data_IF_110890429591
#
_entry.id   IF_110890429591
#
_cell.length_a   1.000
_cell.length_b   1.000
_cell.length_c   1.000
_cell.angle_alpha   90.00
_cell.angle_beta   90.00
_cell.angle_gamma   90.00
#
_symmetry.space_group_name_H-M   'P 1'
#
loop_
_entity.id
_entity.type
_entity.pdbx_description
1 polymer ?
#
# COMPACT_ATOMS: atom_id res chain seq x y z
N UNK A 1 -3.48 17.04 24.81
CA UNK A 1 -3.09 16.68 23.18
C UNK A 1 -1.64 17.26 23.05
N UNK A 2 -1.45 16.10 22.64
CA UNK A 2 0.25 16.12 22.24
C UNK A 2 0.93 16.56 20.85
N UNK A 3 1.16 16.83 20.86
CA UNK A 3 2.39 17.93 19.67
C UNK A 3 2.76 16.00 18.67
N UNK A 4 3.34 15.20 19.21
CA UNK A 4 3.37 13.84 19.01
C UNK A 4 2.57 13.33 17.95
N UNK A 5 1.27 13.77 18.03
CA UNK A 5 0.49 13.23 17.68
C UNK A 5 -0.34 13.95 16.17
N UNK A 6 0.32 14.95 16.29
CA UNK A 6 0.09 15.65 15.25
C UNK A 6 0.80 15.69 14.04
N UNK A 7 2.45 14.84 13.83
CA UNK A 7 3.37 15.02 13.23
C UNK A 7 2.80 14.27 11.55
N UNK A 8 1.91 13.06 11.89
CA UNK A 8 1.53 11.84 10.87
C UNK A 8 0.51 12.69 10.16
N UNK A 9 0.13 14.34 10.32
CA UNK A 9 -1.42 14.58 9.24
C UNK A 9 -0.27 15.99 8.94
N UNK A 10 0.55 16.43 9.20
CA UNK A 10 1.05 17.68 8.31
C UNK A 10 2.02 17.48 7.68
N UNK A 11 3.13 16.59 7.43
CA UNK A 11 3.59 15.98 6.80
C UNK A 11 3.53 15.25 5.55
N UNK A 12 2.36 15.37 5.18
CA UNK A 12 1.71 13.79 3.94
C UNK A 12 2.78 12.27 4.19
N UNK A 13 2.68 11.90 3.25
CA UNK A 13 2.62 10.72 2.66
C UNK A 13 4.03 10.23 3.06
N UNK A 14 4.84 9.50 3.76
CA UNK A 14 6.04 9.73 4.16
C UNK A 14 6.96 8.63 2.75
N UNK A 15 6.65 9.13 1.70
CA UNK A 15 7.27 8.52 0.59
C UNK A 15 8.37 7.65 0.77
N UNK A 16 9.30 7.96 2.09
CA UNK A 16 10.74 7.04 2.14
C UNK A 16 10.27 5.95 3.38
N UNK A 17 9.27 5.79 3.34
CA UNK A 17 8.52 4.42 4.28
C UNK A 17 7.57 3.74 3.38
N UNK A 18 7.94 4.29 2.00
CA UNK A 18 7.06 3.75 0.65
C UNK A 18 7.84 1.84 0.41
N UNK A 19 7.96 0.96 0.98
CA UNK A 19 7.90 -0.38 0.61
C UNK A 19 7.92 -0.74 -0.69
N UNK A 20 8.93 -1.00 -1.91
CA UNK A 20 8.25 -1.45 -2.90
C UNK A 20 7.51 -2.91 -3.07
N UNK A 21 6.87 -3.14 -3.95
CA UNK A 21 6.01 -4.36 -3.79
C UNK A 21 6.70 -5.55 -4.01
N UNK A 22 8.41 -5.81 -4.86
CA UNK A 22 9.37 -6.72 -4.69
C UNK A 22 10.03 -6.84 -3.56
N UNK A 23 10.24 -5.89 -2.48
CA UNK A 23 10.71 -6.07 -1.32
C UNK A 23 9.84 -6.76 -0.40
N UNK A 24 8.21 -6.13 -0.38
CA UNK A 24 7.28 -6.83 0.83
C UNK A 24 6.88 -8.66 -0.13
N UNK A 25 7.13 -9.15 -1.09
CA UNK A 25 6.85 -10.19 -1.77
C UNK A 25 8.35 -11.15 -1.36
N UNK A 26 9.76 -10.74 -0.93
CA UNK A 26 10.46 -11.45 -0.77
C UNK A 26 10.64 -11.46 1.29
N UNK A 27 9.90 -10.38 1.63
CA UNK A 27 9.69 -10.41 2.65
C UNK A 27 8.71 -11.70 2.78
N UNK A 28 7.63 -11.24 2.30
CA UNK A 28 6.18 -12.50 2.88
C UNK A 28 6.75 -13.95 1.82
N UNK A 29 7.47 -14.01 1.57
CA UNK A 29 8.25 -15.51 0.86
C UNK A 29 9.24 -16.12 2.14
N UNK A 30 9.91 -15.47 2.39
CA UNK A 30 10.69 -15.73 3.99
C UNK A 30 9.78 -16.06 4.85
N UNK A 31 8.57 -15.51 4.84
CA UNK A 31 7.34 -15.80 5.94
C UNK A 31 6.72 -17.09 5.69
N UNK A 32 6.50 -18.01 4.54
CA UNK A 32 5.82 -18.67 3.84
C UNK A 32 4.72 -18.24 3.95
N UNK A 33 4.64 -16.95 3.28
CA UNK A 33 3.17 -15.90 3.04
C UNK A 33 3.09 -16.20 1.50
N UNK A 34 2.28 -16.32 0.91
CA UNK A 34 2.36 -16.42 -0.84
C UNK A 34 0.95 -15.62 -1.10
N UNK A 35 1.46 -14.70 -2.30
CA UNK A 35 0.77 -13.17 -2.63
C UNK A 35 -0.51 -14.24 -3.97
N UNK A 36 -1.44 -14.21 -3.13
CA UNK A 36 -2.70 -14.75 -4.00
C UNK A 36 -3.48 -13.77 -5.14
N UNK A 37 -3.25 -12.54 -4.65
CA UNK A 37 -3.91 -11.49 -5.55
C UNK A 37 -3.21 -10.01 -5.35
N UNK A 38 -3.25 -9.19 -5.84
CA UNK A 38 -2.59 -7.52 -6.01
C UNK A 38 -3.42 -6.76 -7.04
N UNK A 39 -4.01 -5.74 -6.39
CA UNK A 39 -4.56 -4.89 -6.52
C UNK A 39 -4.04 -3.28 -6.39
N UNK A 40 -4.03 -2.22 -7.38
CA UNK A 40 -4.07 -0.71 -6.90
C UNK A 40 -5.32 0.30 -6.71
N UNK A 41 -4.88 1.12 -6.47
CA UNK A 41 -5.96 1.85 -5.74
C UNK A 41 -5.88 3.64 -6.55
N UNK A 42 -6.68 3.96 -7.61
CA UNK A 42 -6.83 4.86 -7.86
C UNK A 42 -8.36 5.61 -7.94
N UNK A 43 -8.04 7.16 -7.76
CA UNK A 43 -8.89 7.95 -7.41
C UNK A 43 -9.57 8.43 -9.27
N UNK A 44 -10.73 8.13 -9.45
CA UNK A 44 -11.86 8.77 -10.13
C UNK A 44 -11.92 10.22 -9.80
N UNK A 45 -11.19 11.21 -10.40
CA UNK A 45 -11.46 12.54 -10.06
C UNK A 45 -12.88 13.10 -10.57
N UNK A 46 -13.67 12.70 -11.82
CA UNK A 46 -14.83 13.18 -11.97
C UNK A 46 -16.27 12.49 -11.55
N UNK A 47 -15.71 11.12 -10.99
CA UNK A 47 -17.00 10.36 -10.35
C UNK A 47 -16.49 10.53 -8.69
N UNK A 48 -15.74 11.23 -7.94
CA UNK A 48 -15.25 11.30 -6.45
C UNK A 48 -15.22 9.85 -5.94
N UNK A 49 -15.07 8.73 -6.58
CA UNK A 49 -15.07 7.18 -6.30
C UNK A 49 -13.90 6.93 -6.26
N UNK A 50 -13.13 6.18 -5.37
CA UNK A 50 -11.79 5.47 -5.13
C UNK A 50 -12.70 3.68 -6.53
N UNK A 51 -11.24 3.33 -7.08
CA UNK A 51 -11.68 2.32 -8.28
C UNK A 51 -10.11 1.34 -8.42
N UNK A 52 -10.53 -0.27 -8.62
CA UNK A 52 -9.52 -1.17 -8.54
C UNK A 52 -8.76 -0.61 -9.62
N UNK A 53 -7.32 -0.64 -10.04
CA UNK A 53 -6.36 -0.47 -10.76
C UNK A 53 -5.41 -1.66 -11.14
N UNK A 54 -5.04 -2.07 -12.18
CA UNK A 54 -3.51 -2.73 -11.90
C UNK A 54 -2.51 -2.18 -11.49
N UNK A 55 -2.66 -0.63 -11.36
CA UNK A 55 -1.58 0.09 -11.21
C UNK A 55 -0.72 0.01 -9.98
N UNK A 56 0.03 -0.46 -9.95
CA UNK A 56 1.11 -0.73 -8.06
C UNK A 56 1.95 0.21 -7.76
N UNK A 57 2.30 0.80 -8.93
CA UNK A 57 3.72 1.76 -8.98
C UNK A 57 3.30 2.65 -7.89
N UNK A 58 2.13 3.16 -7.18
CA UNK A 58 1.47 4.39 -5.98
C UNK A 58 1.10 3.93 -4.91
N UNK A 59 0.36 2.87 -5.28
CA UNK A 59 -0.52 2.36 -3.88
C UNK A 59 -1.02 1.10 -4.37
N UNK A 60 -1.05 -0.18 -3.73
CA UNK A 60 -1.49 -1.41 -4.19
C UNK A 60 -1.78 -2.24 -2.38
N UNK A 61 -2.08 -3.16 -2.69
CA UNK A 61 -2.88 -3.74 -1.65
C UNK A 61 -3.01 -5.76 -2.29
N UNK A 62 -2.38 -6.25 -1.39
CA UNK A 62 -1.66 -7.46 -1.43
C UNK A 62 -3.06 -8.39 -0.40
N UNK A 63 -3.56 -9.08 -1.22
CA UNK A 63 -4.22 -10.72 -0.30
C UNK A 63 -3.43 -11.92 -0.47
N UNK A 64 -3.03 -12.32 0.39
CA UNK A 64 -1.85 -13.07 0.79
C UNK A 64 -2.45 -14.26 1.45
N UNK A 65 -1.94 -15.92 1.43
CA UNK A 65 -2.49 -16.71 1.85
C UNK A 65 -1.30 -17.35 2.51
N UNK A 66 -1.15 -18.53 3.54
CA UNK A 66 -0.40 -18.64 4.69
C UNK A 66 -0.05 -19.88 3.95
N UNK A 67 0.85 -20.55 3.34
CA UNK A 67 0.72 -22.58 3.08
C UNK A 67 1.10 -23.16 4.70
#
# INVERSE_FOLDING_TARGET
>A
MNLSEMWWMVLGNRWSMFQKPEEIEAHLSRANIEIADSTGVAVNPFARRLRKTRMLAVNYMLFCVRR
#
